data_IF_241528675474
#
_entry.id   IF_241528675474
#
_cell.length_a   1.000
_cell.length_b   1.000
_cell.length_c   1.000
_cell.angle_alpha   90.00
_cell.angle_beta   90.00
_cell.angle_gamma   90.00
#
_symmetry.space_group_name_H-M   'P 1'
#
loop_
_entity.id
_entity.type
_entity.pdbx_description
1 polymer ?
#
# COMPACT_ATOMS: atom_id res chain seq x y z
N UNK A 1 -5.32 -35.37 -20.08
CA UNK A 1 -5.19 -34.25 -19.60
C UNK A 1 -5.77 -32.88 -18.36
N UNK A 2 -6.82 -33.18 -18.27
CA UNK A 2 -7.21 -32.05 -17.51
C UNK A 2 -7.15 -33.00 -16.03
N UNK A 3 -7.02 -34.07 -15.68
CA UNK A 3 -6.88 -34.59 -14.50
C UNK A 3 -4.94 -34.06 -14.08
N UNK A 4 -4.28 -34.20 -14.80
CA UNK A 4 -3.06 -33.37 -14.54
C UNK A 4 -3.21 -31.78 -14.50
N UNK A 5 -4.09 -31.30 -15.10
CA UNK A 5 -4.25 -29.84 -15.26
C UNK A 5 -4.59 -29.72 -13.51
N UNK A 6 -5.58 -30.06 -12.76
CA UNK A 6 -6.52 -29.80 -11.47
C UNK A 6 -4.89 -30.23 -10.91
N UNK A 7 -4.41 -30.98 -11.19
CA UNK A 7 -3.66 -31.97 -9.95
C UNK A 7 -2.16 -31.00 -9.85
N UNK A 8 -2.27 -30.31 -10.87
CA UNK A 8 -0.58 -29.32 -10.92
C UNK A 8 -1.19 -27.86 -10.45
N UNK A 9 -2.53 -27.48 -10.53
CA UNK A 9 -3.28 -26.87 -9.88
C UNK A 9 -3.16 -26.35 -8.30
N UNK A 10 -3.68 -27.87 -7.88
CA UNK A 10 -3.66 -27.56 -6.54
C UNK A 10 -2.73 -28.08 -5.99
N UNK A 11 -1.47 -28.19 -6.43
CA UNK A 11 0.26 -28.68 -6.18
C UNK A 11 0.25 -27.06 -5.84
N UNK A 12 0.24 -26.21 -6.73
CA UNK A 12 0.99 -24.59 -6.51
C UNK A 12 -0.14 -23.82 -5.57
N UNK A 13 -1.22 -24.50 -5.53
CA UNK A 13 -1.91 -23.83 -4.54
C UNK A 13 -1.54 -24.52 -2.99
N UNK A 14 -1.36 -25.44 -2.76
CA UNK A 14 -0.73 -25.79 -1.35
C UNK A 14 0.51 -24.91 -1.20
N UNK A 15 1.23 -25.25 -2.23
CA UNK A 15 3.31 -24.60 -2.08
C UNK A 15 2.74 -23.44 -1.79
N UNK A 16 1.58 -22.18 -2.28
CA UNK A 16 1.77 -20.88 -2.05
C UNK A 16 0.96 -20.82 -0.62
N UNK A 17 -0.07 -21.53 -0.20
CA UNK A 17 -0.91 -21.69 1.32
C UNK A 17 0.47 -21.87 2.17
N UNK A 18 1.39 -22.74 1.84
CA UNK A 18 2.92 -23.15 2.95
C UNK A 18 3.32 -21.82 2.65
N UNK A 19 3.60 -21.64 2.01
CA UNK A 19 4.81 -20.30 1.80
C UNK A 19 4.37 -19.07 2.51
N UNK A 20 3.05 -18.65 2.09
CA UNK A 20 2.52 -17.81 2.74
C UNK A 20 2.38 -17.66 5.00
N UNK A 21 2.45 -18.91 4.83
CA UNK A 21 2.06 -19.40 6.33
C UNK A 21 3.62 -19.70 7.23
N UNK A 22 4.54 -19.66 6.60
CA UNK A 22 6.00 -19.66 6.62
C UNK A 22 6.92 -17.97 6.69
N UNK A 23 5.98 -17.59 5.65
CA UNK A 23 5.89 -15.87 5.77
C UNK A 23 5.78 -15.19 6.67
N UNK A 24 4.51 -15.66 7.11
CA UNK A 24 3.52 -14.77 8.37
C UNK A 24 4.32 -15.31 9.33
N UNK A 25 4.91 -16.50 9.82
CA UNK A 25 5.58 -16.88 11.30
C UNK A 25 6.97 -15.97 11.01
N UNK A 26 7.82 -16.63 10.31
CA UNK A 26 9.05 -15.11 10.11
C UNK A 26 8.76 -14.07 10.55
N UNK A 27 7.85 -13.18 10.11
CA UNK A 27 6.78 -11.94 10.29
C UNK A 27 7.06 -11.55 11.64
N UNK A 28 6.18 -12.40 12.05
CA UNK A 28 6.07 -12.32 13.67
C UNK A 28 7.39 -12.07 14.53
N UNK A 29 7.85 -13.34 14.13
CA UNK A 29 9.47 -13.43 14.63
C UNK A 29 10.59 -12.22 14.52
N UNK A 30 10.11 -11.39 13.39
CA UNK A 30 11.39 -10.89 13.23
C UNK A 30 10.74 -9.33 14.02
N UNK A 31 9.20 -9.19 13.71
CA UNK A 31 8.52 -7.86 14.64
C UNK A 31 9.25 -8.02 15.78
N UNK A 32 8.98 -9.27 16.84
CA UNK A 32 9.30 -9.16 18.49
C UNK A 32 10.43 -8.42 18.78
N UNK A 33 12.08 -8.64 17.97
CA UNK A 33 12.86 -8.39 18.37
C UNK A 33 13.18 -6.43 17.74
N UNK A 34 11.97 -6.01 16.73
CA UNK A 34 12.00 -4.93 16.86
C UNK A 34 11.10 -4.10 17.54
N UNK A 35 10.57 -4.35 17.77
CA UNK A 35 9.65 -4.41 19.22
C UNK A 35 10.33 -3.97 20.92
N UNK A 36 11.62 -5.09 20.76
CA UNK A 36 12.35 -5.12 21.96
C UNK A 36 13.53 -3.91 21.65
N UNK A 37 13.84 -4.11 20.33
CA UNK A 37 15.25 -3.07 20.17
C UNK A 37 14.34 -1.28 20.29
N UNK A 38 13.07 -1.17 19.47
CA UNK A 38 12.21 0.03 19.64
C UNK A 38 12.06 0.70 21.08
N UNK A 39 11.71 -0.47 21.89
CA UNK A 39 11.27 -0.06 23.19
C UNK A 39 12.53 0.07 24.65
N UNK A 40 13.64 -0.59 23.96
CA UNK A 40 14.63 -0.43 24.54
C UNK A 40 16.09 1.70 24.29
N UNK A 41 15.39 1.47 22.94
CA UNK A 41 15.29 3.12 21.91
C UNK A 41 14.97 4.25 23.02
N UNK A 42 13.67 3.43 23.59
CA UNK A 42 12.86 4.54 24.29
C UNK A 42 12.75 4.82 25.17
N UNK A 43 13.17 3.64 26.02
CA UNK A 43 13.53 3.89 27.68
C UNK A 43 15.08 4.92 27.71
N UNK A 44 16.16 4.08 26.63
CA UNK A 44 17.06 4.49 26.96
C UNK A 44 16.75 6.39 26.48
N UNK A 45 16.13 7.13 25.15
CA UNK A 45 16.23 8.58 25.09
C UNK A 45 15.87 8.85 26.18
N UNK A 46 14.67 8.94 27.26
CA UNK A 46 14.29 9.43 27.88
C UNK A 46 15.15 9.20 29.75
N UNK A 47 16.21 8.33 29.59
CA UNK A 47 17.08 8.63 30.68
C UNK A 47 18.19 9.61 30.26
N UNK A 48 18.44 9.51 28.94
CA UNK A 48 19.21 10.38 28.60
C UNK A 48 19.17 12.02 28.98
N UNK A 49 20.68 12.37 29.40
CA UNK A 49 20.13 13.79 29.64
C UNK A 49 20.74 14.90 28.61
N UNK A 50 21.32 14.77 27.33
CA UNK A 50 21.80 15.28 26.55
C UNK A 50 20.88 15.09 25.22
N UNK A 51 20.41 16.01 24.91
CA UNK A 51 19.66 15.84 23.11
C UNK A 51 20.58 15.62 22.00
N UNK A 52 21.44 15.63 22.02
CA UNK A 52 22.71 15.26 21.29
C UNK A 52 22.80 13.67 20.90
N UNK A 53 22.45 13.07 22.15
CA UNK A 53 22.89 11.46 22.75
C UNK A 53 20.85 11.02 22.03
N UNK A 54 20.01 11.65 22.36
CA UNK A 54 18.52 11.75 21.81
C UNK A 54 18.47 11.21 20.82
N UNK A 55 19.32 12.05 19.76
CA UNK A 55 19.02 11.71 18.39
C UNK A 55 19.50 10.59 17.45
N UNK A 56 20.29 9.87 18.48
CA UNK A 56 20.93 8.37 18.50
C UNK A 56 19.80 7.73 18.21
N UNK A 57 19.36 7.61 19.51
CA UNK A 57 18.33 7.04 20.08
C UNK A 57 17.10 6.93 19.43
N UNK A 58 16.83 8.23 18.48
CA UNK A 58 15.48 8.41 17.23
C UNK A 58 15.91 7.71 16.28
N UNK A 59 17.15 7.59 15.94
CA UNK A 59 17.16 7.37 14.75
C UNK A 59 17.30 6.06 14.71
N UNK A 60 17.44 5.16 15.86
CA UNK A 60 17.52 3.91 16.19
C UNK A 60 15.88 3.60 16.22
N UNK A 61 14.92 4.25 16.81
CA UNK A 61 13.10 3.98 16.61
C UNK A 61 12.89 4.06 15.54
N UNK A 62 13.38 5.10 14.53
CA UNK A 62 12.96 5.15 13.36
C UNK A 62 13.27 4.16 12.38
N UNK A 63 14.63 3.31 12.72
CA UNK A 63 15.02 2.42 11.45
C UNK A 63 14.41 1.08 12.00
N UNK A 64 13.80 0.88 13.73
CA UNK A 64 13.06 -0.02 14.02
C UNK A 64 11.45 -0.28 13.36
N UNK A 65 11.23 0.93 13.34
CA UNK A 65 9.61 1.45 12.51
C UNK A 65 9.87 1.13 11.22
N UNK A 66 10.96 1.33 10.82
CA UNK A 66 10.97 1.18 9.42
C UNK A 66 10.90 -0.33 8.76
N UNK A 67 12.02 -0.92 9.22
CA UNK A 67 12.00 -2.70 9.21
C UNK A 67 10.80 -3.20 9.41
N UNK A 68 10.00 -2.41 10.68
CA UNK A 68 8.24 -3.13 10.95
C UNK A 68 7.53 -2.97 10.06
N UNK A 69 7.80 -1.68 9.34
CA UNK A 69 7.09 -1.17 8.41
C UNK A 69 7.16 -2.36 6.82
N UNK A 70 8.55 -2.45 6.36
CA UNK A 70 8.55 -3.44 5.53
C UNK A 70 8.34 -4.71 5.56
N UNK A 71 9.17 -5.15 6.62
CA UNK A 71 7.74 -6.68 7.29
C UNK A 71 6.49 -6.77 7.13
N UNK A 72 5.47 -5.80 7.11
CA UNK A 72 4.24 -5.43 7.19
C UNK A 72 3.81 -5.56 5.70
N UNK A 73 4.70 -4.68 4.91
CA UNK A 73 4.14 -4.61 3.52
C UNK A 73 4.99 -6.17 2.64
N UNK A 74 5.74 -6.84 2.95
CA UNK A 74 6.01 -8.02 2.58
C UNK A 74 5.04 -9.29 3.01
N UNK A 75 4.41 -9.41 4.19
CA UNK A 75 3.48 -9.79 4.67
C UNK A 75 2.10 -9.66 3.57
N UNK A 76 1.99 -8.37 3.00
CA UNK A 76 0.50 -8.35 2.21
C UNK A 76 -0.65 -8.18 3.12
N UNK A 77 -1.51 -7.39 2.69
CA UNK A 77 -3.32 -7.58 3.20
C UNK A 77 -3.56 -8.89 3.96
N UNK A 78 -2.91 -9.32 4.85
CA UNK A 78 -3.33 -10.79 5.30
C UNK A 78 -5.14 -11.24 5.63
N UNK A 79 -5.67 -9.77 5.75
CA UNK A 79 -7.12 -10.31 5.98
C UNK A 79 -7.93 -10.93 4.64
N UNK A 80 -8.54 -11.89 4.41
CA UNK A 80 -9.47 -12.15 3.71
C UNK A 80 -10.09 -10.74 2.71
N UNK A 81 -10.13 -10.99 1.49
CA UNK A 81 -10.43 -9.35 0.83
C UNK A 81 -11.83 -9.27 1.68
N UNK A 82 -12.02 -8.00 1.77
CA UNK A 82 -13.62 -7.58 2.46
C UNK A 82 -13.99 -6.89 1.45
N UNK A 83 -14.69 -7.73 0.49
CA UNK A 83 -15.73 -7.56 -0.68
C UNK A 83 -17.02 -6.54 -0.56
N UNK A 84 -16.94 -5.53 -1.04
CA UNK A 84 -18.46 -4.53 -0.70
C UNK A 84 -18.58 -3.93 -2.19
N UNK A 85 -19.55 -3.54 -2.16
CA UNK A 85 -19.79 -2.86 -3.78
C UNK A 85 -19.73 -1.41 -3.48
N UNK A 86 -18.42 -0.50 -3.71
CA UNK A 86 -17.88 0.54 -3.23
C UNK A 86 -17.73 1.13 -4.75
N UNK A 87 -18.14 2.87 -4.28
CA UNK A 87 -17.60 3.89 -4.94
C UNK A 87 -16.19 4.10 -5.31
N UNK A 88 -15.58 4.01 -6.15
CA UNK A 88 -14.22 4.59 -6.87
C UNK A 88 -13.45 5.99 -6.12
N UNK A 89 -14.45 7.11 -6.48
CA UNK A 89 -13.99 8.14 -5.93
C UNK A 89 -14.53 8.34 -4.87
N UNK A 90 -15.16 7.71 -3.79
CA UNK A 90 -14.98 7.36 -2.44
C UNK A 90 -13.68 7.33 -1.74
N UNK A 91 -13.05 6.44 -2.70
CA UNK A 91 -11.51 5.98 -2.18
C UNK A 91 -10.96 6.90 -2.79
N UNK A 92 -10.83 7.19 -3.84
CA UNK A 92 -9.18 8.51 -4.03
C UNK A 92 -10.16 9.64 -3.29
N UNK A 93 -10.75 10.00 -2.82
CA UNK A 93 -10.95 11.32 -2.21
C UNK A 93 -10.99 11.16 -0.79
N UNK A 94 -10.95 9.71 0.16
CA UNK A 94 -10.19 9.28 1.23
C UNK A 94 -8.80 9.32 0.77
N UNK A 95 -7.98 8.85 -0.15
CA UNK A 95 -6.40 9.24 -0.07
C UNK A 95 -5.81 10.39 -0.58
N UNK A 96 -6.86 11.45 -1.51
CA UNK A 96 -6.64 12.58 -1.78
C UNK A 96 -6.48 13.51 -0.36
N UNK A 97 -7.66 13.27 0.54
CA UNK A 97 -7.08 14.38 1.94
C UNK A 97 -6.39 13.78 2.70
N UNK A 98 -6.25 12.09 3.11
CA UNK A 98 -4.51 11.84 3.40
C UNK A 98 -3.57 13.01 2.94
N UNK A 99 -3.05 12.65 1.39
CA UNK A 99 -1.75 12.95 1.24
C UNK A 99 -2.17 14.58 1.28
N UNK A 100 -2.92 15.49 0.96
CA UNK A 100 -2.88 16.69 1.06
C UNK A 100 -2.73 17.13 2.43
N UNK A 101 -3.13 16.32 3.70
CA UNK A 101 -3.02 16.79 5.19
C UNK A 101 -0.80 16.31 4.95
N UNK A 102 -0.48 15.32 4.51
CA UNK A 102 0.37 14.90 4.80
C UNK A 102 1.30 15.99 3.91
N UNK A 103 1.04 16.50 1.90
CA UNK A 103 1.66 17.23 1.75
C UNK A 103 1.72 18.93 2.07
N UNK A 104 1.16 19.27 3.13
CA UNK A 104 0.73 20.70 3.61
C UNK A 104 1.51 21.67 2.86
N UNK A 105 0.14 21.56 1.24
CA UNK A 105 0.78 22.82 0.48
C UNK A 105 1.71 22.64 -0.87
N UNK A 106 2.72 21.39 -0.69
CA UNK A 106 3.70 21.57 -1.58
C UNK A 106 3.25 20.86 -2.60
N UNK A 107 1.95 20.02 -2.52
CA UNK A 107 1.87 19.92 -3.93
C UNK A 107 0.03 20.11 -4.10
N UNK A 108 0.05 20.29 -5.45
CA UNK A 108 -1.44 20.41 -5.65
C UNK A 108 -1.93 19.07 -6.21
N UNK A 109 -3.29 18.17 -6.04
CA UNK A 109 -4.31 17.68 -6.47
C UNK A 109 -4.90 18.30 -6.89
N UNK A 110 -4.96 17.14 -8.17
CA UNK A 110 -6.02 17.56 -9.70
C UNK A 110 -6.86 15.59 -9.70
N UNK A 111 -8.41 16.14 -9.70
CA UNK A 111 -9.13 15.56 -9.80
C UNK A 111 -9.92 15.07 -10.94
N UNK A 112 -9.97 14.40 -11.92
CA UNK A 112 -10.40 14.43 -12.65
C UNK A 112 -11.08 13.00 -13.23
N UNK A 113 -12.69 12.98 -12.43
CA UNK A 113 -13.48 11.70 -12.50
C UNK A 113 -14.36 11.41 -13.27
N UNK A 114 -14.20 10.16 -14.03
CA UNK A 114 -15.94 9.50 -14.72
C UNK A 114 -16.33 9.52 -13.97
N UNK A 115 -17.61 10.38 -13.70
CA UNK A 115 -19.16 10.20 -13.14
C UNK A 115 -19.75 8.87 -13.30
N UNK A 116 -19.55 8.00 -14.77
CA UNK A 116 -20.25 6.98 -15.60
C UNK A 116 -20.05 6.03 -14.92
N UNK A 117 -18.70 5.77 -14.05
CA UNK A 117 -17.89 5.02 -13.28
C UNK A 117 -19.19 3.72 -12.25
N UNK A 118 -19.79 2.90 -11.98
CA UNK A 118 -20.63 2.10 -11.35
C UNK A 118 -19.82 1.97 -10.14
N UNK A 119 -20.54 1.27 -8.89
CA UNK A 119 -20.12 1.28 -8.02
C UNK A 119 -19.49 -0.60 -8.14
N UNK A 120 -18.19 -0.50 -7.65
CA UNK A 120 -17.42 -1.97 -7.75
C UNK A 120 -17.34 -2.65 -6.33
N UNK A 121 -17.40 -4.42 -7.04
CA UNK A 121 -17.23 -5.22 -5.87
C UNK A 121 -16.22 -5.10 -5.96
N UNK A 122 -15.09 -4.58 -4.66
CA UNK A 122 -13.66 -4.32 -4.10
C UNK A 122 -13.53 -4.28 -2.52
N UNK A 123 -12.05 -4.22 -2.21
CA UNK A 123 -12.06 -4.36 -0.56
C UNK A 123 -11.71 -3.16 -0.62
N UNK A 124 -12.50 -1.77 -0.31
CA UNK A 124 -12.22 -0.43 0.34
C UNK A 124 -10.64 -0.18 0.96
N UNK A 125 -10.81 -1.20 1.97
CA UNK A 125 -9.00 -0.73 2.67
C UNK A 125 -7.80 -1.06 1.92
N UNK A 126 -7.69 -2.56 1.41
CA UNK A 126 -6.86 -2.59 0.36
C UNK A 126 -6.64 -1.50 -0.83
N UNK A 127 -7.39 -1.35 -1.37
CA UNK A 127 -7.63 -0.37 -2.34
C UNK A 127 -7.23 1.05 -1.84
N UNK A 128 -7.93 1.80 -0.85
CA UNK A 128 -6.78 2.53 -0.12
C UNK A 128 -5.63 2.68 0.19
N UNK A 129 -5.26 1.72 0.36
CA UNK A 129 -3.71 1.09 0.47
C UNK A 129 -3.05 1.19 -0.55
N UNK A 130 -3.11 0.39 -1.50
CA UNK A 130 -2.93 0.57 -2.73
C UNK A 130 -2.81 2.10 -3.32
N UNK A 131 -3.46 2.50 -3.41
CA UNK A 131 -3.54 4.07 -3.54
C UNK A 131 -2.44 4.85 -3.30
N UNK A 132 -2.54 5.02 -1.75
CA UNK A 132 -1.65 5.57 -0.50
C UNK A 132 -0.40 5.48 -1.00
N UNK A 133 -0.28 3.77 -1.18
CA UNK A 133 1.69 3.76 -1.89
C UNK A 133 1.93 4.34 -3.17
N UNK A 134 1.13 4.69 -3.94
CA UNK A 134 1.42 5.18 -5.34
C UNK A 134 1.65 6.44 -5.77
N UNK A 135 0.55 7.34 -5.09
CA UNK A 135 0.65 8.50 -4.86
C UNK A 135 1.57 9.40 -3.50
N UNK A 136 1.80 7.97 -2.34
CA UNK A 136 3.46 8.78 -1.96
C UNK A 136 4.54 8.69 -2.47
N UNK A 137 5.02 7.43 -3.35
CA UNK A 137 5.72 7.31 -4.44
C UNK A 137 6.11 8.89 -4.94
N UNK A 138 4.92 8.93 -5.93
CA UNK A 138 4.95 10.27 -6.52
C UNK A 138 5.01 11.47 -5.23
N UNK A 139 4.40 11.55 -4.68
CA UNK A 139 4.54 12.62 -3.67
C UNK A 139 6.08 12.66 -3.42
N UNK A 140 6.86 11.66 -3.05
CA UNK A 140 8.40 11.14 -2.66
C UNK A 140 9.48 11.55 -4.09
N UNK A 141 8.59 11.72 -4.81
CA UNK A 141 9.58 11.53 -6.15
C UNK A 141 9.72 13.14 -6.64
N UNK A 142 8.44 14.02 -6.41
CA UNK A 142 8.59 15.21 -6.32
C UNK A 142 9.37 16.01 -5.61
N UNK A 143 8.97 15.26 -4.02
CA UNK A 143 10.16 16.34 -2.91
C UNK A 143 11.32 16.27 -3.31
N UNK A 144 11.79 14.90 -3.89
CA UNK A 144 13.02 15.09 -4.51
C UNK A 144 14.10 16.14 -5.36
N UNK A 145 13.02 16.56 -6.48
CA UNK A 145 13.50 17.99 -7.11
C UNK A 145 13.10 19.05 -6.23
N UNK A 146 14.43 19.51 -6.35
CA UNK A 146 15.05 21.23 -6.21
C UNK A 146 14.20 22.28 -6.52
N UNK A 147 13.38 22.41 -7.62
CA UNK A 147 12.73 23.00 -8.27
C UNK A 147 11.08 23.69 -7.58
N UNK A 148 11.32 24.68 -7.29
CA UNK A 148 10.84 25.53 -6.85
C UNK A 148 9.02 25.66 -6.84
N UNK A 149 8.81 24.62 -8.32
CA UNK A 149 7.40 24.83 -8.09
C UNK A 149 6.63 23.95 -7.92
N UNK A 150 5.20 24.31 -7.41
CA UNK A 150 4.50 23.49 -6.94
C UNK A 150 4.42 22.33 -8.16
N UNK A 151 4.65 20.57 -7.06
CA UNK A 151 4.19 19.80 -7.84
C UNK A 151 2.43 19.54 -8.40
N UNK A 152 2.74 18.86 -8.91
CA UNK A 152 1.28 18.34 -9.51
C UNK A 152 0.64 16.82 -9.39
N UNK A 153 0.28 16.24 -8.52
CA UNK A 153 -0.27 14.51 -9.08
C UNK A 153 -2.04 14.74 -9.13
N UNK A 154 -2.12 13.91 -10.52
CA UNK A 154 -3.28 13.81 -10.87
C UNK A 154 -3.78 12.82 -10.40
N UNK A 155 -5.32 12.68 -10.33
CA UNK A 155 -6.00 11.39 -10.04
C UNK A 155 -7.05 11.48 -11.03
N UNK A 156 -7.04 10.40 -11.69
CA UNK A 156 -7.67 10.64 -13.27
C UNK A 156 -8.70 9.33 -13.01
N UNK A 157 -9.95 8.82 -13.39
CA UNK A 157 -10.70 7.58 -13.72
C UNK A 157 -11.25 8.31 -14.64
N UNK A 158 -11.39 6.44 -15.75
CA UNK A 158 -11.90 6.12 -16.71
C UNK A 158 -12.43 4.77 -17.29
N UNK A 159 -13.41 4.73 -18.11
CA UNK A 159 -13.95 3.89 -18.42
C UNK A 159 -13.69 3.36 -19.94
N UNK A 160 -12.71 2.15 -19.75
CA UNK A 160 -12.69 1.63 -21.34
C UNK A 160 -13.69 0.69 -21.93
N UNK A 161 -14.38 1.16 -22.78
CA UNK A 161 -14.89 0.08 -22.99
C UNK A 161 -14.94 -0.79 -24.57
N UNK A 162 -14.78 -2.29 -24.18
CA UNK A 162 -14.17 -3.01 -25.19
C UNK A 162 -15.37 -2.91 -25.83
N UNK A 163 -15.63 -2.95 -26.87
CA UNK A 163 -16.30 -3.27 -27.98
C UNK A 163 -15.79 -4.73 -28.49
N UNK A 164 -16.32 -5.44 -28.70
CA UNK A 164 -16.13 -6.66 -29.04
C UNK A 164 -16.99 -6.85 -30.58
N UNK A 165 -16.24 -6.50 -31.34
CA UNK A 165 -17.08 -6.68 -32.88
C UNK A 165 -17.17 -7.97 -33.35
N UNK A 166 -18.58 -8.59 -32.86
CA UNK A 166 -19.15 -9.50 -33.51
C UNK A 166 -18.53 -9.92 -35.00
N UNK A 167 -18.39 -11.06 -34.87
CA UNK A 167 -17.83 -11.59 -36.12
C UNK A 167 -19.35 -12.28 -36.70
N UNK A 168 -20.12 -11.62 -37.58
CA UNK A 168 -21.49 -11.72 -38.59
C UNK A 168 -20.75 -12.98 -39.31
N UNK A 169 -21.29 -14.13 -39.03
CA UNK A 169 -20.79 -15.71 -40.01
C UNK A 169 -22.23 -15.47 -41.46
N UNK A 170 -21.55 -15.27 -42.35
CA UNK A 170 -22.15 -14.98 -43.55
C UNK A 170 -22.54 -16.32 -43.83
N UNK A 171 -23.69 -17.12 -43.77
CA UNK A 171 -24.14 -18.42 -44.17
C UNK A 171 -23.64 -17.95 -45.90
#
# INVERSE_FOLDING_TARGET
>A
DRLLRITKEEAQLSKQETTKLLVRGLAHEIKNPLGGIRGAAQLLSRELPNEDLKDYTNVIIEEADRLRNLVDRMLGSNKLPSLAMTNIHEVLERVASLIEAEAQGSVTLVRDYDPSIPDLLIDREQLIQAMLNIVRNALQALSAQSDLRLGRISLRTRTFRQFTIGHTRDR
#
